data_IF_298386401667
#
_entry.id   IF_298386401667
#
_cell.length_a   1.000
_cell.length_b   1.000
_cell.length_c   1.000
_cell.angle_alpha   90.00
_cell.angle_beta   90.00
_cell.angle_gamma   90.00
#
_symmetry.space_group_name_H-M   'P 1'
#
loop_
_entity.id
_entity.type
_entity.pdbx_description
1 polymer ?
#
# COMPACT_ATOMS: atom_id res chain seq x y z
N UNK A 1 9.48 5.89 -86.85
CA UNK A 1 9.64 6.58 -87.15
C UNK A 1 9.95 6.41 -85.32
N UNK A 2 11.21 6.21 -84.65
CA UNK A 2 11.94 5.84 -83.30
C UNK A 2 12.35 6.96 -82.93
N UNK A 3 11.79 7.94 -82.21
CA UNK A 3 12.17 9.36 -81.69
C UNK A 3 12.58 8.98 -80.15
N UNK A 4 14.05 9.00 -80.56
CA UNK A 4 14.95 8.59 -78.96
C UNK A 4 15.26 9.95 -78.62
N UNK A 5 14.38 10.19 -77.60
CA UNK A 5 14.73 11.69 -76.88
C UNK A 5 15.57 11.64 -76.10
N UNK A 6 16.70 12.40 -75.99
CA UNK A 6 18.14 12.53 -75.43
C UNK A 6 17.36 12.99 -73.97
N UNK A 7 17.28 12.28 -72.85
CA UNK A 7 16.80 12.81 -71.53
C UNK A 7 17.96 13.28 -70.78
N UNK A 8 17.92 14.13 -70.17
CA UNK A 8 18.93 14.97 -69.32
C UNK A 8 18.88 14.42 -68.26
N UNK A 9 19.69 13.06 -68.03
CA UNK A 9 20.12 12.51 -66.97
C UNK A 9 20.59 13.55 -65.26
N UNK A 10 21.20 15.00 -65.19
CA UNK A 10 21.07 15.26 -64.44
C UNK A 10 20.21 15.80 -63.29
N UNK A 11 18.98 16.07 -63.91
CA UNK A 11 17.94 16.89 -63.75
C UNK A 11 17.04 15.30 -62.99
N UNK A 12 16.96 14.57 -63.72
CA UNK A 12 16.25 13.31 -62.83
C UNK A 12 17.07 12.82 -61.78
N UNK A 13 18.65 12.76 -61.89
CA UNK A 13 19.11 12.02 -60.77
C UNK A 13 19.35 13.11 -59.39
N UNK A 14 18.95 14.75 -59.47
CA UNK A 14 18.48 15.49 -58.66
C UNK A 14 17.01 15.46 -58.08
N UNK A 15 16.18 14.91 -58.86
CA UNK A 15 15.06 15.11 -58.31
C UNK A 15 14.64 13.62 -57.48
N UNK A 16 15.43 12.72 -57.63
CA UNK A 16 16.09 11.11 -56.99
C UNK A 16 16.36 11.30 -55.56
N UNK A 17 17.80 12.45 -56.00
CA UNK A 17 18.34 13.19 -54.74
C UNK A 17 17.48 13.76 -53.43
N UNK A 18 16.76 14.57 -53.79
CA UNK A 18 15.45 15.57 -53.36
C UNK A 18 14.38 14.40 -52.96
N UNK A 19 13.91 13.70 -53.43
CA UNK A 19 12.98 12.29 -52.89
C UNK A 19 13.55 11.44 -51.93
N UNK A 20 14.90 11.06 -52.12
CA UNK A 20 15.40 10.73 -50.90
C UNK A 20 15.31 11.14 -49.79
N UNK A 21 16.24 12.71 -49.81
CA UNK A 21 16.13 13.32 -48.89
C UNK A 21 14.95 13.63 -47.92
N UNK A 22 13.96 13.86 -48.60
CA UNK A 22 12.47 14.26 -47.92
C UNK A 22 11.96 12.61 -47.18
N UNK A 23 12.74 11.68 -47.46
CA UNK A 23 12.30 10.03 -47.35
C UNK A 23 12.56 10.35 -45.62
N UNK A 24 14.57 10.39 -45.94
CA UNK A 24 14.89 10.66 -44.50
C UNK A 24 14.49 11.03 -43.92
N UNK A 25 14.13 12.40 -43.85
CA UNK A 25 13.72 13.86 -43.04
C UNK A 25 11.91 13.10 -41.99
N UNK A 26 11.78 12.40 -43.22
CA UNK A 26 10.47 12.07 -42.56
C UNK A 26 10.90 10.97 -41.28
N UNK A 27 11.63 10.06 -42.17
CA UNK A 27 11.92 9.09 -40.92
C UNK A 27 12.40 9.60 -39.54
N UNK A 28 13.21 10.21 -39.74
CA UNK A 28 13.53 11.37 -38.89
C UNK A 28 13.12 12.33 -37.69
N UNK A 29 11.75 12.95 -38.10
CA UNK A 29 10.65 13.67 -37.90
C UNK A 29 9.68 12.15 -36.95
N UNK A 30 9.31 11.59 -37.35
CA UNK A 30 8.85 10.47 -36.90
C UNK A 30 9.44 9.76 -35.63
N UNK A 31 10.88 9.67 -35.79
CA UNK A 31 11.91 9.01 -34.91
C UNK A 31 12.00 10.16 -33.80
N UNK A 32 11.91 10.92 -33.80
CA UNK A 32 11.84 12.26 -32.42
C UNK A 32 10.75 12.27 -31.92
N UNK A 33 9.32 12.57 -32.63
CA UNK A 33 8.20 12.87 -32.32
C UNK A 33 7.81 11.21 -31.03
N UNK A 34 7.61 9.89 -31.83
CA UNK A 34 7.54 8.64 -31.12
C UNK A 34 8.39 8.62 -30.18
N UNK A 35 9.98 9.07 -29.82
CA UNK A 35 10.65 8.74 -28.65
C UNK A 35 10.43 9.76 -27.16
N UNK A 36 9.98 10.78 -27.98
CA UNK A 36 9.01 11.79 -27.11
C UNK A 36 7.92 11.85 -26.41
N UNK A 37 6.64 10.85 -27.21
CA UNK A 37 6.12 9.99 -26.58
C UNK A 37 6.19 8.95 -25.70
N UNK A 38 6.91 8.26 -26.28
CA UNK A 38 7.98 7.02 -25.17
C UNK A 38 8.12 7.90 -23.87
N UNK A 39 8.62 8.55 -23.67
CA UNK A 39 9.75 9.03 -22.55
C UNK A 39 8.20 9.89 -21.61
N UNK A 40 7.59 10.35 -22.15
CA UNK A 40 6.11 10.69 -21.30
C UNK A 40 5.41 9.50 -20.89
N UNK A 41 5.07 8.62 -21.70
CA UNK A 41 4.61 7.33 -21.18
C UNK A 41 5.43 6.63 -20.24
N UNK A 42 6.63 6.67 -20.27
CA UNK A 42 7.12 5.91 -19.69
C UNK A 42 7.25 6.37 -17.85
N UNK A 43 7.34 7.81 -18.15
CA UNK A 43 7.48 8.53 -16.52
C UNK A 43 6.52 8.65 -16.40
N UNK A 44 4.87 8.10 -16.65
CA UNK A 44 3.67 7.98 -16.23
C UNK A 44 3.41 6.72 -15.82
N UNK A 45 4.03 5.58 -16.64
CA UNK A 45 4.30 4.31 -15.82
C UNK A 45 4.82 4.27 -14.79
N UNK A 46 5.81 4.57 -14.91
CA UNK A 46 6.89 4.35 -13.58
C UNK A 46 6.45 5.19 -12.48
N UNK A 47 5.52 6.67 -12.40
CA UNK A 47 5.27 7.30 -11.36
C UNK A 47 3.81 6.49 -10.96
N UNK A 48 3.20 5.75 -11.66
CA UNK A 48 1.71 4.44 -11.44
C UNK A 48 2.77 3.53 -10.51
N UNK A 49 3.56 3.05 -11.22
CA UNK A 49 4.47 1.51 -10.57
C UNK A 49 4.55 2.45 -9.15
N UNK A 50 5.20 3.11 -8.98
CA UNK A 50 5.61 3.89 -7.67
C UNK A 50 5.10 3.94 -6.63
N UNK A 51 3.69 4.37 -7.46
CA UNK A 51 1.92 4.53 -6.21
C UNK A 51 1.70 3.34 -6.18
N UNK A 52 1.57 2.46 -6.86
CA UNK A 52 0.96 0.82 -6.37
C UNK A 52 1.90 0.06 -5.65
N UNK A 53 3.25 0.22 -5.85
CA UNK A 53 4.25 0.06 -4.60
C UNK A 53 3.91 0.62 -3.17
N UNK A 54 3.72 2.17 -3.49
CA UNK A 54 3.48 2.58 -1.71
C UNK A 54 2.05 1.93 -1.36
N UNK A 55 0.95 2.07 -2.45
CA UNK A 55 -0.11 1.72 -1.60
C UNK A 55 -0.16 0.34 -0.83
N UNK A 56 0.75 -0.53 -1.92
CA UNK A 56 0.80 -2.09 -1.27
C UNK A 56 1.80 -2.17 0.01
N UNK A 57 2.82 -1.17 0.48
CA UNK A 57 3.29 -0.97 1.34
C UNK A 57 2.42 -0.81 2.32
N UNK A 58 1.80 0.38 2.17
CA UNK A 58 0.52 0.98 3.01
C UNK A 58 -0.51 -0.26 3.76
N UNK A 59 -0.56 -1.06 2.63
CA UNK A 59 -1.90 -2.36 3.00
C UNK A 59 -1.15 -3.52 3.85
N UNK A 60 0.05 -3.61 3.88
CA UNK A 60 0.92 -4.54 4.23
C UNK A 60 0.89 -4.42 5.41
N UNK A 61 1.51 -2.74 5.47
CA UNK A 61 1.79 -2.31 7.20
C UNK A 61 0.22 -2.45 7.88
N UNK A 62 -0.49 -2.11 7.29
CA UNK A 62 -1.96 -1.64 8.02
C UNK A 62 -2.00 -3.49 8.64
N UNK A 63 -1.90 -4.93 7.77
CA UNK A 63 -2.09 -6.05 7.82
C UNK A 63 -1.63 -6.03 9.28
N UNK A 64 -0.13 -5.56 9.00
CA UNK A 64 0.86 -6.18 10.27
C UNK A 64 -0.03 -5.90 11.81
N UNK A 65 -0.48 -4.19 11.22
CA UNK A 65 -0.92 -3.92 12.72
C UNK A 65 -1.89 -4.27 13.06
N UNK A 66 -3.10 -4.67 12.27
CA UNK A 66 -3.98 -5.40 12.28
C UNK A 66 -4.01 -7.15 13.51
N UNK A 67 -2.70 -7.74 12.83
CA UNK A 67 -2.49 -8.90 13.27
C UNK A 67 -2.20 -8.74 14.87
N UNK A 68 -1.61 -7.57 14.79
CA UNK A 68 -0.55 -7.37 16.22
C UNK A 68 -1.98 -7.19 17.56
N UNK A 69 -2.88 -6.11 16.55
CA UNK A 69 -3.88 -6.11 17.73
C UNK A 69 -4.93 -7.29 18.04
N UNK A 70 -5.26 -8.19 17.26
CA UNK A 70 -5.53 -9.29 17.28
C UNK A 70 -5.06 -10.56 18.12
N UNK A 71 -3.55 -10.46 17.62
CA UNK A 71 -2.80 -11.35 18.96
C UNK A 71 -2.76 -10.96 20.35
N UNK A 72 -3.18 -9.54 20.74
CA UNK A 72 -2.92 -8.77 21.52
C UNK A 72 -4.20 -9.51 22.64
N UNK A 73 -5.58 -8.92 21.45
CA UNK A 73 -6.71 -9.33 22.06
C UNK A 73 -6.87 -10.91 22.47
N UNK A 74 -6.09 -11.40 22.03
CA UNK A 74 -6.13 -13.04 22.14
C UNK A 74 -5.94 -13.57 23.15
N UNK A 75 -4.47 -12.81 23.53
CA UNK A 75 -3.68 -13.01 24.74
C UNK A 75 -4.34 -12.27 26.01
N UNK A 76 -4.98 -11.32 25.64
CA UNK A 76 -5.78 -10.65 26.75
C UNK A 76 -7.04 -11.44 26.79
N UNK A 77 -7.59 -12.42 26.23
CA UNK A 77 -8.70 -12.91 26.25
C UNK A 77 -8.52 -14.69 27.36
N UNK A 78 -7.15 -14.75 26.74
CA UNK A 78 -6.53 -15.75 27.19
C UNK A 78 -6.41 -15.62 28.74
N UNK A 79 -5.44 -14.92 29.26
CA UNK A 79 -5.60 -14.56 30.84
C UNK A 79 -6.91 -14.49 31.31
N UNK A 80 -7.56 -14.15 30.77
CA UNK A 80 -9.27 -13.83 31.94
C UNK A 80 -9.59 -15.22 31.76
N UNK A 81 -9.53 -16.04 30.87
CA UNK A 81 -10.47 -17.01 30.38
C UNK A 81 -11.40 -17.11 29.47
N UNK A 82 -11.45 -17.67 28.39
CA UNK A 82 -12.51 -17.58 27.17
C UNK A 82 -13.89 -17.27 27.97
N UNK A 83 -14.17 -18.71 28.56
CA UNK A 83 -15.74 -18.82 29.08
C UNK A 83 -16.21 -17.58 29.65
N UNK A 84 -15.02 -16.80 30.12
CA UNK A 84 -15.95 -15.80 31.22
C UNK A 84 -15.92 -14.27 30.86
N UNK A 85 -15.95 -14.12 29.29
CA UNK A 85 -16.21 -13.19 28.42
C UNK A 85 -17.35 -12.99 27.68
N UNK A 86 -17.97 -12.14 28.16
CA UNK A 86 -19.10 -12.17 28.01
C UNK A 86 -19.12 -11.29 26.43
N UNK A 87 -18.93 -10.24 26.42
CA UNK A 87 -18.58 -9.60 25.16
C UNK A 87 -17.50 -8.52 24.93
N UNK A 88 -17.03 -7.99 23.71
CA UNK A 88 -15.48 -7.85 23.51
C UNK A 88 -16.03 -6.64 22.57
N UNK A 89 -15.46 -5.60 22.53
CA UNK A 89 -15.76 -4.33 20.97
C UNK A 89 -14.69 -3.58 21.39
N UNK A 90 -14.11 -3.74 20.41
CA UNK A 90 -13.05 -2.47 19.62
C UNK A 90 -13.76 -1.21 19.59
N UNK A 91 -13.53 -0.23 20.57
CA UNK A 91 -13.97 0.96 20.20
C UNK A 91 -13.09 2.20 19.93
N UNK A 92 -12.29 2.69 18.70
CA UNK A 92 -11.37 3.37 18.14
C UNK A 92 -9.72 2.32 18.33
N UNK A 93 -8.89 3.08 19.70
CA UNK A 93 -7.90 2.90 20.39
C UNK A 93 -8.00 2.04 21.15
N UNK A 94 -9.26 1.48 22.06
CA UNK A 94 -9.37 1.25 22.89
C UNK A 94 -10.21 -0.32 23.16
N UNK A 95 -10.11 -1.78 23.56
CA UNK A 95 -10.68 -2.82 23.40
C UNK A 95 -11.26 -2.70 24.75
N UNK A 96 -12.58 -2.73 24.21
CA UNK A 96 -13.46 -3.17 25.64
C UNK A 96 -13.92 -4.24 25.69
N UNK A 97 -13.89 -5.46 27.24
CA UNK A 97 -13.81 -6.22 27.26
C UNK A 97 -14.67 -6.41 28.94
N UNK A 98 -15.84 -6.92 28.77
CA UNK A 98 -17.00 -7.71 29.80
C UNK A 98 -16.82 -8.65 30.26
N UNK A 99 -16.61 -8.91 31.31
CA UNK A 99 -16.59 -10.01 32.02
C UNK A 99 -17.07 -10.61 33.18
N UNK A 100 -17.49 -11.57 33.35
CA UNK A 100 -18.33 -11.96 34.68
C UNK A 100 -17.88 -11.85 36.00
N UNK A 101 -18.82 -10.94 37.31
CA UNK A 101 -18.02 -10.77 38.16
C UNK A 101 -16.94 -11.63 39.01
N UNK A 102 -17.10 -12.83 38.70
CA UNK A 102 -16.42 -14.34 39.88
C UNK A 102 -14.89 -14.03 39.19
N UNK A 103 -14.44 -13.18 37.75
CA UNK A 103 -13.73 -13.29 36.98
C UNK A 103 -12.23 -13.36 37.86
N UNK A 104 -11.41 -14.10 37.80
CA UNK A 104 -9.68 -13.45 38.05
C UNK A 104 -9.18 -12.27 37.10
N UNK A 105 -8.53 -11.36 37.74
CA UNK A 105 -8.08 -10.37 36.76
C UNK A 105 -6.50 -10.12 37.45
N UNK A 106 -5.99 -10.79 38.27
CA UNK A 106 -5.20 -11.05 38.89
C UNK A 106 -3.71 -11.25 37.37
N UNK A 107 -4.08 -12.06 36.44
CA UNK A 107 -3.04 -12.07 35.07
C UNK A 107 -2.95 -11.21 34.83
N UNK A 108 -4.13 -10.68 34.14
CA UNK A 108 -4.02 -9.43 33.28
C UNK A 108 -3.49 -8.32 33.97
N UNK A 109 -3.85 -7.83 35.22
CA UNK A 109 -3.27 -6.84 36.27
C UNK A 109 -1.52 -6.91 35.74
N UNK A 110 -1.22 -7.79 36.41
CA UNK A 110 0.39 -8.39 35.71
C UNK A 110 0.98 -7.89 34.67
N UNK A 111 0.14 -8.10 33.22
CA UNK A 111 0.85 -7.93 32.14
C UNK A 111 0.61 -6.24 31.67
N UNK A 112 -0.56 -5.77 31.93
CA UNK A 112 -0.91 -4.45 31.68
C UNK A 112 -1.36 -3.53 32.53
N UNK A 113 -0.97 -3.78 34.01
CA UNK A 113 -0.62 -3.04 34.83
C UNK A 113 -1.89 -1.66 34.51
N UNK A 114 -0.84 -0.43 34.95
CA UNK A 114 -1.86 1.09 34.73
C UNK A 114 -2.55 1.18 33.49
N UNK A 115 -2.06 0.33 32.44
CA UNK A 115 -2.88 0.44 30.55
C UNK A 115 -4.24 -0.18 30.92
N UNK A 116 -4.51 -0.84 31.63
CA UNK A 116 -5.83 -1.52 31.67
C UNK A 116 -6.92 -0.96 33.28
N UNK A 117 -8.11 -0.46 32.69
CA UNK A 117 -8.85 0.38 33.46
C UNK A 117 -9.93 -0.60 34.02
N UNK A 118 -9.83 -0.86 35.21
CA UNK A 118 -10.75 -2.10 35.18
C UNK A 118 -11.92 -1.32 36.33
N UNK A 119 -13.37 -1.69 36.05
CA UNK A 119 -14.43 -1.24 36.71
C UNK A 119 -15.16 -2.51 37.31
N UNK A 120 -15.29 -2.82 38.66
CA UNK A 120 -15.58 -4.29 38.90
C UNK A 120 -17.80 -3.24 39.13
N UNK A 121 -18.30 -3.88 39.04
CA UNK A 121 -19.81 -3.49 39.33
C UNK A 121 -20.47 -5.22 39.51
N UNK A 122 -21.59 -5.02 40.43
CA UNK A 122 -21.98 -6.29 40.98
C UNK A 122 -22.40 -7.09 40.04
N UNK A 123 -23.35 -6.90 38.51
CA UNK A 123 -23.14 -8.12 37.67
C UNK A 123 -22.46 -8.21 36.62
N UNK A 124 -21.46 -7.58 36.64
CA UNK A 124 -19.94 -7.68 35.65
C UNK A 124 -18.97 -6.66 35.91
N UNK A 125 -17.71 -7.05 35.25
CA UNK A 125 -16.57 -6.24 35.18
C UNK A 125 -16.33 -6.02 33.72
N UNK A 126 -16.29 -4.52 33.63
CA UNK A 126 -15.70 -3.87 32.56
C UNK A 126 -14.02 -3.32 32.23
N UNK A 127 -13.59 -4.08 31.54
CA UNK A 127 -12.27 -4.07 31.44
C UNK A 127 -11.59 -2.96 29.83
N UNK A 128 -11.32 -1.77 30.58
CA UNK A 128 -10.81 -1.21 28.89
C UNK A 128 -9.44 -0.91 28.69
N UNK A 129 -8.93 -1.72 27.88
CA UNK A 129 -7.29 -1.87 27.12
C UNK A 129 -6.93 -0.92 26.07
N UNK A 130 -5.97 0.15 26.73
CA UNK A 130 -5.85 1.18 25.47
C UNK A 130 -4.69 0.05 24.18
N UNK A 131 -5.02 0.12 23.42
CA UNK A 131 -4.43 -0.58 22.19
C UNK A 131 -3.30 0.43 21.96
N UNK A 132 -3.35 1.54 21.77
CA UNK A 132 -2.27 2.69 21.01
C UNK A 132 -0.89 2.11 21.80
N UNK A 133 -0.99 2.34 23.29
CA UNK A 133 0.32 1.73 23.82
C UNK A 133 0.67 0.84 23.61
N UNK A 134 0.11 -0.51 23.47
CA UNK A 134 0.76 -1.70 23.59
C UNK A 134 0.82 -1.68 21.63
N UNK A 135 0.59 -1.31 20.73
CA UNK A 135 1.04 -1.11 19.38
C UNK A 135 1.81 -0.74 19.46
N UNK A 136 2.20 0.44 19.93
CA UNK A 136 3.58 1.26 19.59
C UNK A 136 4.96 1.14 20.67
N UNK A 137 4.82 -0.18 21.75
CA UNK A 137 5.67 -0.65 21.87
C UNK A 137 6.21 -2.04 21.24
N UNK A 138 5.03 -2.41 20.44
CA UNK A 138 5.58 -3.66 19.37
C UNK A 138 6.27 -3.09 18.07
N UNK A 139 5.83 -2.15 17.34
CA UNK A 139 5.96 -1.81 16.39
C UNK A 139 7.48 -1.02 16.77
N UNK A 140 8.13 -0.83 17.80
CA UNK A 140 9.23 -0.42 17.76
C UNK A 140 10.50 -1.40 18.30
N UNK A 141 9.90 -2.45 18.85
CA UNK A 141 10.32 -3.72 18.91
C UNK A 141 10.99 -4.61 17.67
N UNK A 142 10.40 -3.95 16.31
CA UNK A 142 10.16 -4.79 15.08
C UNK A 142 10.62 -3.42 14.00
N UNK A 143 11.54 -2.55 14.48
CA UNK A 143 11.93 -1.86 13.76
C UNK A 143 13.68 -2.19 13.79
#
# INVERSE_FOLDING_TARGET
MIVAVKTNNKKRFLIKLISFGALILMFVSYYFHMSSEFEKQQKIDDAKQIQEVKKNEKIEKGKKLERIVYREIETAVDLIGQRKVIDLKILSNKALIVVDPDTNLDALKVRYGSTALIKKDIKDIKIALDLKYIIESRYNENQ
#
